data_IF_027394636084
#
_entry.id   IF_027394636084
#
_cell.length_a   1.000
_cell.length_b   1.000
_cell.length_c   1.000
_cell.angle_alpha   90.00
_cell.angle_beta   90.00
_cell.angle_gamma   90.00
#
_symmetry.space_group_name_H-M   'P 1'
#
loop_
_entity.id
_entity.type
_entity.pdbx_description
1 polymer ?
#
# COMPACT_ATOMS: atom_id res chain seq x y z
N UNK A 1 23.55 12.37 20.47
CA UNK A 1 22.77 11.85 20.51
C UNK A 1 21.92 11.25 19.42
N UNK A 2 21.65 9.72 19.23
CA UNK A 2 21.11 8.99 18.19
C UNK A 2 19.60 9.35 18.33
N UNK A 3 18.92 9.99 17.26
CA UNK A 3 17.57 10.79 16.95
C UNK A 3 16.48 9.04 17.39
N UNK A 4 16.57 8.25 17.49
CA UNK A 4 15.44 7.35 17.57
C UNK A 4 15.35 7.26 19.18
N UNK A 5 16.76 6.97 19.50
CA UNK A 5 16.65 6.36 20.70
C UNK A 5 16.50 8.03 21.89
N UNK A 6 16.96 8.83 21.43
CA UNK A 6 16.30 10.57 21.64
C UNK A 6 14.75 10.48 21.74
N UNK A 7 14.21 10.04 20.39
CA UNK A 7 12.53 10.57 20.43
C UNK A 7 12.23 9.27 22.21
N UNK A 8 12.79 7.96 22.04
CA UNK A 8 12.09 6.98 23.08
C UNK A 8 11.84 7.89 24.10
N UNK A 9 13.24 8.49 24.40
CA UNK A 9 13.45 8.76 26.18
C UNK A 9 12.76 9.92 26.10
N UNK A 10 12.24 10.18 25.35
CA UNK A 10 11.32 11.77 25.76
C UNK A 10 9.98 11.17 25.90
N UNK A 11 9.50 10.57 24.98
CA UNK A 11 7.75 9.50 25.14
C UNK A 11 7.84 8.15 25.08
N UNK A 12 8.33 6.98 25.81
CA UNK A 12 8.45 5.56 25.77
C UNK A 12 7.05 4.86 26.17
N UNK A 13 5.53 5.68 25.36
CA UNK A 13 4.11 5.02 25.46
C UNK A 13 4.02 4.79 24.00
N UNK A 14 4.72 5.25 23.13
CA UNK A 14 4.65 4.87 21.26
C UNK A 14 6.20 4.78 21.02
N UNK A 15 5.75 3.31 19.48
CA UNK A 15 7.00 3.27 18.73
C UNK A 15 7.56 4.48 17.98
N UNK A 16 8.55 4.13 17.77
CA UNK A 16 9.18 5.22 16.83
C UNK A 16 9.66 4.53 15.43
N UNK A 17 9.74 4.70 14.19
CA UNK A 17 10.03 4.64 13.02
C UNK A 17 10.28 5.61 12.38
N UNK A 18 11.12 5.82 10.85
CA UNK A 18 11.54 6.13 10.18
C UNK A 18 10.88 5.74 8.51
N UNK A 19 10.41 6.31 7.65
CA UNK A 19 10.19 6.02 6.68
C UNK A 19 11.42 5.74 5.55
N UNK A 20 11.84 4.55 5.01
CA UNK A 20 12.83 4.18 4.02
C UNK A 20 12.26 4.21 2.50
N UNK A 21 13.10 3.85 1.70
CA UNK A 21 13.14 3.59 0.06
C UNK A 21 14.56 2.91 -0.02
N UNK A 22 15.00 2.66 0.80
CA UNK A 22 16.75 1.67 0.73
C UNK A 22 16.31 0.32 0.23
N UNK A 23 17.30 -0.48 -0.23
CA UNK A 23 17.43 -2.06 -0.33
C UNK A 23 17.64 -2.49 1.36
N UNK A 24 17.00 -3.44 1.39
CA UNK A 24 16.89 -4.08 3.02
C UNK A 24 18.00 -4.63 3.34
N UNK A 25 18.97 -4.63 2.60
CA UNK A 25 21.06 -4.83 3.31
C UNK A 25 21.29 -3.56 3.27
N UNK A 26 20.95 -2.96 3.13
CA UNK A 26 21.95 -1.69 3.04
C UNK A 26 21.05 -0.32 4.14
N UNK A 27 20.00 -0.79 4.05
CA UNK A 27 19.57 0.21 5.35
C UNK A 27 20.47 0.22 6.87
N UNK A 28 20.45 0.99 7.10
CA UNK A 28 21.62 1.32 8.46
C UNK A 28 20.85 1.88 9.84
N UNK A 29 19.94 2.36 8.94
CA UNK A 29 18.55 2.55 10.14
C UNK A 29 17.75 2.06 10.80
N UNK A 30 17.56 0.93 9.99
CA UNK A 30 16.32 -0.16 10.00
C UNK A 30 16.56 -1.63 11.21
N UNK A 31 17.84 -1.41 11.69
CA UNK A 31 17.89 -2.03 12.92
C UNK A 31 17.39 -1.25 14.05
N UNK A 32 16.99 0.09 14.08
CA UNK A 32 16.90 0.97 15.07
C UNK A 32 15.38 0.89 15.60
N UNK A 33 14.55 1.37 14.36
CA UNK A 33 12.74 1.32 14.28
C UNK A 33 12.38 0.12 15.21
N UNK A 34 11.09 0.12 15.59
CA UNK A 34 10.13 -0.41 16.11
C UNK A 34 9.52 -1.20 14.91
N UNK A 35 8.83 -0.57 13.82
CA UNK A 35 8.23 -0.68 13.23
C UNK A 35 8.69 -0.31 11.09
N UNK A 36 9.01 -1.13 10.64
CA UNK A 36 9.44 -0.75 9.42
C UNK A 36 8.82 -0.45 8.33
N UNK A 37 8.66 1.14 7.81
CA UNK A 37 7.49 1.79 7.15
C UNK A 37 8.29 1.78 5.77
N UNK A 38 8.31 1.18 4.47
CA UNK A 38 8.82 0.78 3.11
C UNK A 38 8.33 1.41 2.24
N UNK A 39 8.88 2.44 1.37
CA UNK A 39 7.96 3.04 0.06
C UNK A 39 8.39 2.30 -1.08
N UNK A 40 8.00 1.63 -2.16
CA UNK A 40 7.90 0.81 -3.13
C UNK A 40 6.85 1.29 -4.18
N UNK A 41 7.50 1.48 -5.60
CA UNK A 41 6.72 2.29 -6.63
C UNK A 41 7.15 1.39 -8.07
N UNK A 42 6.91 -0.09 -7.95
CA UNK A 42 6.96 -1.17 -9.30
C UNK A 42 6.16 -0.77 -9.77
N UNK A 43 6.84 -0.91 -11.13
CA UNK A 43 5.93 -0.33 -12.23
C UNK A 43 6.04 0.58 -12.75
N UNK A 44 6.01 1.65 -11.68
CA UNK A 44 6.02 3.59 -11.74
C UNK A 44 7.39 4.28 -12.24
N UNK A 45 8.80 3.92 -11.11
CA UNK A 45 10.03 3.82 -10.94
C UNK A 45 10.79 3.68 -11.73
N UNK A 46 10.59 2.16 -11.56
CA UNK A 46 11.46 1.23 -12.45
C UNK A 46 10.34 0.28 -13.46
N UNK A 47 10.90 -0.31 -14.46
CA UNK A 47 10.21 -1.70 -15.34
C UNK A 47 8.83 -0.63 -15.40
N UNK A 48 9.02 0.33 -15.91
CA UNK A 48 7.92 1.17 -16.44
C UNK A 48 7.14 0.62 -17.31
N UNK A 49 5.50 0.75 -16.94
CA UNK A 49 4.29 -0.43 -17.19
C UNK A 49 4.48 -1.38 -16.99
N UNK A 50 5.18 -2.16 -16.58
CA UNK A 50 5.14 -3.23 -16.27
C UNK A 50 4.60 -4.30 -15.06
N UNK A 51 3.02 -3.60 -15.23
CA UNK A 51 1.99 -4.39 -14.24
C UNK A 51 2.28 -5.99 -13.55
N UNK A 52 2.55 -6.42 -14.40
CA UNK A 52 2.96 -8.36 -13.94
C UNK A 52 3.81 -8.39 -13.23
N UNK A 53 5.04 -7.52 -13.00
CA UNK A 53 6.25 -7.49 -12.07
C UNK A 53 5.96 -7.11 -10.61
N UNK A 54 5.06 -6.59 -9.93
CA UNK A 54 4.70 -5.80 -9.32
C UNK A 54 4.52 -6.88 -8.58
N UNK A 55 3.74 -8.08 -8.25
CA UNK A 55 3.38 -9.29 -7.36
C UNK A 55 4.63 -9.77 -6.80
N UNK A 56 5.19 -9.98 -7.60
CA UNK A 56 6.80 -10.93 -7.63
C UNK A 56 7.83 -10.03 -7.07
N UNK A 57 7.98 -9.12 -7.52
CA UNK A 57 8.82 -7.81 -7.05
C UNK A 57 8.43 -7.74 -5.23
N UNK A 58 7.34 -6.74 -5.24
CA UNK A 58 6.48 -6.96 -3.78
C UNK A 58 6.61 -7.73 -2.85
N UNK A 59 6.57 -9.03 -3.56
CA UNK A 59 6.67 -10.63 -2.30
C UNK A 59 7.92 -10.40 -1.86
N UNK A 60 8.97 -10.35 -2.72
CA UNK A 60 10.27 -10.39 -2.23
C UNK A 60 11.06 -9.56 -1.81
N UNK A 61 10.24 -8.45 -2.19
CA UNK A 61 10.23 -7.11 -0.86
C UNK A 61 10.08 -7.31 0.67
N UNK A 62 8.62 -8.01 0.64
CA UNK A 62 8.26 -7.90 2.14
C UNK A 62 9.22 -9.49 2.71
N UNK A 63 9.47 -10.49 2.08
CA UNK A 63 10.12 -11.14 2.77
C UNK A 63 11.65 -10.84 3.05
N UNK A 64 11.95 -10.30 2.22
CA UNK A 64 13.07 -9.75 2.18
C UNK A 64 13.75 -9.14 3.80
N UNK A 65 12.57 -7.88 3.88
CA UNK A 65 12.86 -7.10 5.00
C UNK A 65 12.45 -7.93 6.70
N UNK A 66 10.86 -9.02 6.22
CA UNK A 66 10.74 -9.74 7.54
C UNK A 66 11.43 -10.40 7.60
N UNK A 67 12.27 -11.29 6.66
CA UNK A 67 13.48 -12.40 7.35
C UNK A 67 15.29 -11.31 7.67
N UNK A 68 15.26 -10.51 7.45
CA UNK A 68 16.38 -9.57 7.88
C UNK A 68 15.84 -9.48 9.34
N UNK A 69 15.26 -8.60 9.25
CA UNK A 69 14.75 -7.34 10.61
C UNK A 69 13.46 -8.76 12.03
N UNK A 70 12.71 -9.21 11.24
CA UNK A 70 11.75 -9.41 12.26
C UNK A 70 10.41 -8.57 12.96
N UNK A 71 10.54 -7.52 11.94
CA UNK A 71 10.13 -6.35 12.48
C UNK A 71 8.32 -5.98 11.90
N UNK A 72 7.59 -5.24 12.40
CA UNK A 72 6.03 -5.46 11.69
C UNK A 72 6.01 -4.29 10.05
N UNK A 73 5.51 -3.90 9.48
CA UNK A 73 5.99 -3.73 8.25
C UNK A 73 4.60 -3.12 7.57
N UNK A 74 4.93 -1.19 7.86
CA UNK A 74 4.02 -0.92 6.65
C UNK A 74 4.61 -0.58 5.37
N UNK A 75 3.21 -0.48 4.42
CA UNK A 75 3.66 -0.03 2.90
C UNK A 75 3.19 1.62 3.25
N UNK A 76 4.35 2.39 3.18
CA UNK A 76 4.23 3.19 4.23
C UNK A 76 3.82 4.62 2.59
N UNK A 77 4.53 3.85 1.34
CA UNK A 77 3.87 4.50 0.11
C UNK A 77 3.64 3.69 -1.16
N UNK A 78 2.79 3.92 -2.09
CA UNK A 78 2.91 3.46 -3.21
C UNK A 78 1.68 3.98 -4.09
N UNK A 79 1.99 4.08 -5.43
CA UNK A 79 0.90 4.15 -6.29
C UNK A 79 1.69 4.63 -7.85
N UNK A 80 0.47 5.32 -8.86
CA UNK A 80 0.99 5.60 -9.77
C UNK A 80 0.48 6.89 -10.09
N UNK A 81 1.09 7.88 -10.92
CA UNK A 81 0.66 9.06 -11.29
C UNK A 81 -0.86 9.30 -12.46
N UNK A 82 -1.85 9.65 -12.12
CA UNK A 82 -3.17 9.42 -12.55
C UNK A 82 -3.31 10.56 -13.30
N UNK A 83 -3.29 11.00 -14.90
CA UNK A 83 -3.86 12.57 -15.46
C UNK A 83 -5.39 12.32 -15.47
N UNK A 84 -6.63 12.97 -14.31
CA UNK A 84 -8.22 12.77 -14.72
C UNK A 84 -8.43 13.00 -15.84
N UNK A 85 -9.04 12.00 -16.66
CA UNK A 85 -9.64 12.10 -17.94
C UNK A 85 -8.89 11.63 -18.66
N UNK A 86 -7.42 10.97 -18.47
CA UNK A 86 -6.71 10.14 -19.48
C UNK A 86 -7.38 8.65 -19.21
N UNK A 87 -7.60 7.77 -20.56
CA UNK A 87 -8.06 6.18 -20.68
C UNK A 87 -7.59 5.87 -21.73
N UNK A 88 -7.26 4.36 -21.18
CA UNK A 88 -6.37 3.31 -22.26
C UNK A 88 -7.14 2.19 -22.11
N UNK A 89 -7.28 1.35 -22.87
CA UNK A 89 -7.03 0.20 -22.91
C UNK A 89 -6.29 -0.64 -23.86
N UNK A 90 -5.55 -1.56 -24.00
CA UNK A 90 -4.47 -1.61 -22.68
C UNK A 90 -4.37 -0.50 -21.66
N UNK A 91 -4.15 -0.90 -20.27
CA UNK A 91 -3.74 0.39 -19.40
C UNK A 91 -2.28 0.89 -19.50
N UNK A 92 -2.44 2.32 -19.83
CA UNK A 92 -1.25 2.87 -19.71
C UNK A 92 -0.50 3.54 -18.71
N UNK A 93 0.64 3.94 -18.90
CA UNK A 93 1.32 5.37 -17.37
C UNK A 93 0.20 6.00 -17.52
N UNK A 94 -0.04 6.91 -16.52
CA UNK A 94 -0.59 8.53 -16.33
C UNK A 94 -2.45 8.02 -17.10
N UNK A 95 -3.06 6.74 -16.62
CA UNK A 95 -4.06 6.88 -17.11
C UNK A 95 -4.84 6.19 -16.03
N UNK A 96 -6.42 6.75 -15.33
CA UNK A 96 -7.03 6.21 -14.59
C UNK A 96 -6.93 4.39 -14.38
N UNK A 97 -7.55 3.79 -16.16
CA UNK A 97 -7.05 2.62 -15.90
C UNK A 97 -5.67 1.69 -15.08
N UNK A 98 -4.47 2.37 -15.55
CA UNK A 98 -3.11 2.35 -14.82
C UNK A 98 -3.11 2.49 -13.50
N UNK A 99 -3.67 3.39 -12.95
CA UNK A 99 -3.33 3.67 -11.70
C UNK A 99 -4.49 2.35 -11.39
N UNK A 100 -5.59 1.96 -11.56
CA UNK A 100 -6.62 0.95 -11.08
C UNK A 100 -5.66 -0.18 -10.95
N UNK A 101 -4.95 -0.44 -11.66
CA UNK A 101 -4.32 -1.72 -12.24
C UNK A 101 -3.41 -2.43 -11.04
N UNK A 102 -2.27 -0.93 -11.26
CA UNK A 102 -1.20 -1.06 -9.93
C UNK A 102 -1.94 -1.45 -8.97
N UNK A 103 -2.80 -0.15 -8.45
CA UNK A 103 -3.24 -0.65 -6.72
C UNK A 103 -3.61 -2.01 -6.59
N UNK A 104 -4.60 -2.48 -7.74
CA UNK A 104 -5.02 -3.94 -7.70
C UNK A 104 -3.90 -5.41 -7.59
N UNK A 105 -2.44 -5.26 -8.12
CA UNK A 105 -1.44 -5.76 -8.28
C UNK A 105 -1.03 -5.69 -6.53
N UNK A 106 -0.75 -4.40 -6.21
CA UNK A 106 -0.47 -4.45 -4.78
C UNK A 106 -0.89 -4.60 -3.64
N UNK A 107 -2.37 -4.46 -4.17
CA UNK A 107 -3.51 -5.45 -3.43
C UNK A 107 -3.50 -6.60 -2.77
N UNK A 108 -3.08 -7.15 -3.69
CA UNK A 108 -2.87 -9.12 -3.72
C UNK A 108 -2.06 -9.05 -3.03
N UNK A 109 -0.59 -8.46 -2.88
CA UNK A 109 0.89 -8.92 -2.24
C UNK A 109 -0.07 -8.64 -0.80
N UNK A 110 -0.60 -7.64 -0.65
CA UNK A 110 -0.90 -6.81 0.90
C UNK A 110 -1.85 -7.82 1.27
N UNK A 111 -2.34 -8.83 0.54
CA UNK A 111 -3.75 -9.61 1.14
C UNK A 111 -2.69 -10.95 1.84
N UNK A 112 -2.05 -10.83 1.36
CA UNK A 112 -1.30 -12.05 1.10
C UNK A 112 -0.22 -12.08 2.39
N UNK A 113 0.22 -10.90 2.96
CA UNK A 113 0.68 -10.91 3.96
C UNK A 113 0.27 -9.86 5.02
N UNK A 114 -0.96 -9.04 4.99
CA UNK A 114 -1.87 -8.59 6.12
C UNK A 114 -2.04 -9.40 7.21
N UNK A 115 -1.97 -10.36 7.53
CA UNK A 115 -2.33 -11.20 8.85
C UNK A 115 -1.09 -12.05 9.13
N UNK A 116 0.07 -11.76 8.68
CA UNK A 116 1.19 -12.51 9.55
C UNK A 116 2.19 -11.02 9.61
N UNK A 117 2.74 -10.40 9.22
CA UNK A 117 3.63 -9.08 9.67
C UNK A 117 3.50 -7.81 8.88
N UNK A 118 3.06 -7.48 7.62
CA UNK A 118 2.42 -6.34 7.32
C UNK A 118 1.06 -6.26 8.14
N UNK A 119 1.58 -4.61 8.65
CA UNK A 119 0.44 -4.10 9.53
C UNK A 119 -0.42 -2.61 9.16
N UNK A 120 0.05 -2.47 8.39
CA UNK A 120 -0.75 -1.22 7.43
C UNK A 120 -0.53 -0.71 6.09
N UNK A 121 -1.08 -0.40 5.05
CA UNK A 121 -0.90 0.12 3.60
C UNK A 121 -1.67 1.82 3.55
N UNK A 122 -0.73 2.39 3.39
CA UNK A 122 -1.08 3.91 3.16
C UNK A 122 -0.59 4.23 1.73
N UNK A 123 -1.77 4.57 1.22
CA UNK A 123 -1.56 5.20 -0.37
C UNK A 123 -0.63 5.96 -0.54
N UNK A 124 -0.10 6.47 -1.41
CA UNK A 124 0.58 8.10 -2.09
C UNK A 124 -0.46 8.23 -3.73
N UNK A 125 -1.26 9.31 -3.46
CA UNK A 125 -1.63 10.06 -1.67
C UNK A 125 -2.94 10.08 -1.94
N UNK A 126 -3.33 10.63 -0.90
CA UNK A 126 -4.65 11.60 -0.84
C UNK A 126 -5.64 12.03 -1.75
N UNK A 127 -4.29 13.18 -2.03
CA UNK A 127 -4.95 14.01 -3.01
C UNK A 127 -3.73 14.83 -3.90
N UNK A 128 -3.97 15.33 -5.69
CA UNK A 128 -2.80 15.65 -6.10
C UNK A 128 -2.36 17.30 -5.23
N UNK A 129 -0.88 18.00 -5.79
CA UNK A 129 -0.30 18.44 -4.57
C UNK A 129 0.62 19.22 -5.51
N UNK A 130 1.23 20.77 -4.95
CA UNK A 130 1.72 21.14 -6.36
C UNK A 130 3.44 20.73 -5.81
N UNK A 131 4.43 20.56 -6.80
CA UNK A 131 5.79 20.26 -6.41
C UNK A 131 6.67 21.52 -7.28
N UNK A 132 7.56 21.53 -7.04
CA UNK A 132 8.82 22.33 -7.85
C UNK A 132 8.91 21.96 -9.45
N UNK A 133 9.18 22.86 -10.23
CA UNK A 133 8.94 22.42 -11.85
C UNK A 133 10.28 21.56 -11.88
N UNK A 134 9.71 20.54 -13.02
CA UNK A 134 10.23 19.30 -13.41
C UNK A 134 9.43 18.62 -14.76
N UNK A 135 9.91 18.16 -15.75
CA UNK A 135 9.51 17.11 -16.80
C UNK A 135 8.80 16.26 -16.29
N UNK A 136 9.19 15.42 -14.90
CA UNK A 136 8.69 14.57 -14.48
C UNK A 136 7.45 14.89 -13.65
N UNK A 137 6.75 16.19 -13.66
CA UNK A 137 5.84 16.96 -12.52
C UNK A 137 4.78 17.59 -13.65
N UNK A 138 3.96 17.21 -13.98
CA UNK A 138 2.74 18.02 -14.87
C UNK A 138 1.86 18.05 -13.60
N UNK A 139 2.38 20.19 -13.84
CA UNK A 139 1.71 20.89 -12.84
C UNK A 139 1.48 20.34 -11.63
N UNK A 140 2.43 19.94 -11.01
CA UNK A 140 2.79 18.80 -9.41
C UNK A 140 2.88 17.73 -9.46
N UNK A 141 2.52 16.84 -8.26
CA UNK A 141 2.31 15.58 -8.50
C UNK A 141 0.63 15.08 -8.44
N UNK A 142 0.75 14.24 -9.18
CA UNK A 142 -0.44 13.51 -9.41
C UNK A 142 -1.01 12.05 -9.09
N UNK A 143 -0.10 11.98 -8.46
CA UNK A 143 -0.76 10.02 -7.38
C UNK A 143 -1.68 10.33 -6.75
N UNK A 144 -2.27 11.46 -6.70
CA UNK A 144 -3.44 11.49 -5.68
C UNK A 144 -4.57 10.66 -6.21
N UNK A 145 -5.35 10.03 -5.63
CA UNK A 145 -6.39 9.48 -5.74
C UNK A 145 -7.79 10.60 -5.83
N UNK A 146 -7.79 11.32 -5.25
CA UNK A 146 -8.61 12.43 -5.50
C UNK A 146 -7.76 13.42 -6.21
N UNK A 147 -8.38 14.58 -7.13
CA UNK A 147 -7.96 15.53 -7.33
C UNK A 147 -7.43 16.48 -6.58
N UNK A 148 -6.97 17.64 -6.64
CA UNK A 148 -6.43 18.95 -5.85
C UNK A 148 -7.98 19.51 -5.30
N UNK A 149 -8.98 19.51 -6.19
CA UNK A 149 -9.72 19.64 -5.91
C UNK A 149 -10.85 18.97 -5.39
N UNK A 150 -10.52 17.93 -4.88
CA UNK A 150 -11.37 16.70 -3.92
C UNK A 150 -12.15 16.17 -4.66
N UNK A 151 -12.07 15.88 -6.05
CA UNK A 151 -13.10 14.78 -6.89
C UNK A 151 -12.54 13.68 -6.76
N UNK A 152 -13.06 12.63 -6.72
CA UNK A 152 -12.43 11.44 -6.46
C UNK A 152 -12.21 11.01 -8.43
N UNK A 153 -10.73 10.21 -8.78
CA UNK A 153 -10.55 9.63 -9.74
C UNK A 153 -11.48 8.22 -9.65
N UNK A 154 -11.11 7.69 -10.80
CA UNK A 154 -11.60 6.00 -10.74
C UNK A 154 -10.96 5.05 -9.40
N UNK A 155 -9.86 5.63 -9.38
CA UNK A 155 -9.28 4.86 -8.13
C UNK A 155 -9.53 4.80 -6.75
N UNK A 156 -9.98 6.11 -6.97
CA UNK A 156 -10.56 6.37 -5.35
C UNK A 156 -11.70 5.33 -5.10
N UNK A 157 -12.63 4.89 -5.23
CA UNK A 157 -13.98 4.25 -5.77
C UNK A 157 -12.94 2.64 -5.07
N UNK A 158 -12.35 1.92 -5.96
CA UNK A 158 -11.99 1.05 -5.93
C UNK A 158 -10.96 1.03 -4.33
N UNK A 159 -10.24 1.75 -4.07
CA UNK A 159 -9.83 1.79 -2.55
C UNK A 159 -10.77 1.92 -1.25
N UNK A 160 -11.96 2.78 -1.50
CA UNK A 160 -13.19 2.75 -0.72
C UNK A 160 -13.84 1.50 -0.78
N UNK A 161 -13.84 0.49 -1.58
CA UNK A 161 -13.75 -0.71 -1.81
C UNK A 161 -13.36 -2.01 -0.41
N UNK A 162 -11.93 -1.94 -0.67
CA UNK A 162 -10.76 -2.73 0.00
C UNK A 162 -10.85 -2.27 1.54
N UNK A 163 -11.16 -0.63 1.59
CA UNK A 163 -10.99 -0.15 3.22
C UNK A 163 -12.13 -0.85 3.78
N UNK A 164 -13.42 -0.59 3.32
CA UNK A 164 -14.84 -0.89 3.83
C UNK A 164 -14.57 -2.81 3.98
N UNK A 165 -14.18 -3.41 3.00
CA UNK A 165 -14.36 -4.89 3.21
C UNK A 165 -13.02 -5.23 4.40
N UNK A 166 -12.08 -4.43 4.63
CA UNK A 166 -11.12 -4.65 5.09
C UNK A 166 -11.52 -4.53 6.63
N UNK A 167 -12.09 -3.22 6.69
CA UNK A 167 -12.76 -2.96 8.28
C UNK A 167 -13.88 -3.55 8.79
N UNK A 168 -14.70 -4.05 7.96
CA UNK A 168 -15.44 -5.21 7.89
C UNK A 168 -15.13 -6.83 8.57
N UNK A 169 -14.15 -7.41 7.79
CA UNK A 169 -12.76 -8.40 8.50
C UNK A 169 -12.88 -8.07 10.02
N UNK A 170 -11.96 -6.78 10.29
CA UNK A 170 -11.64 -7.03 11.84
C UNK A 170 -12.94 -6.89 12.64
N UNK A 171 -14.08 -6.16 12.21
CA UNK A 171 -15.36 -5.70 13.34
C UNK A 171 -15.53 -7.15 13.99
N UNK A 172 -15.48 -8.11 13.17
CA UNK A 172 -16.66 -9.60 13.49
C UNK A 172 -15.26 -10.49 13.33
N UNK A 173 -14.60 -10.66 14.09
CA UNK A 173 -13.58 -11.55 14.15
C UNK A 173 -14.18 -12.94 14.03
N UNK A 174 -15.27 -13.27 14.50
CA UNK A 174 -15.79 -14.57 15.16
C UNK A 174 -17.00 -14.54 14.54
N UNK A 175 -17.77 -15.10 13.72
CA UNK A 175 -19.13 -15.07 13.46
C UNK A 175 -19.85 -15.75 11.85
N UNK A 176 -19.12 -16.66 11.10
CA UNK A 176 -19.43 -17.32 10.48
C UNK A 176 -18.50 -18.72 10.74
N UNK A 177 -18.97 -19.66 11.66
CA UNK A 177 -19.32 -20.67 11.93
C UNK A 177 -20.39 -21.13 11.18
N UNK A 178 -19.95 -21.37 9.65
CA UNK A 178 -21.26 -21.94 8.30
C UNK A 178 -21.87 -23.07 9.64
N UNK A 179 -23.39 -22.76 9.55
CA UNK A 179 -24.31 -23.64 9.78
C UNK A 179 -23.88 -24.45 8.82
N UNK A 180 -23.73 -25.72 9.60
CA UNK A 180 -23.94 -27.25 8.58
C UNK A 180 -25.46 -27.25 8.87
N UNK A 181 -26.43 -26.94 7.18
CA UNK A 181 -26.97 -27.15 6.88
C UNK A 181 -27.26 -28.63 7.50
N UNK A 182 -27.72 -29.50 8.40
CA UNK A 182 -28.53 -30.45 8.54
C UNK A 182 -30.02 -30.87 7.33
N UNK A 183 -29.27 -30.95 6.40
CA UNK A 183 -29.94 -32.37 5.43
C UNK A 183 -30.24 -33.05 6.51
N UNK A 184 -31.58 -33.35 6.80
CA UNK A 184 -32.62 -34.30 7.23
C UNK A 184 -34.35 -33.48 7.55
N UNK A 185 -35.02 -33.95 6.28
CA UNK A 185 -36.28 -34.54 6.77
C UNK A 185 -36.73 -35.26 5.49
N UNK A 186 -37.02 -36.41 5.49
CA UNK A 186 -37.89 -37.64 4.45
C UNK A 186 -39.35 -36.86 5.29
N UNK A 187 -39.94 -37.41 4.88
CA UNK A 187 -41.70 -37.41 4.87
C UNK A 187 -42.40 -36.37 4.27
N UNK A 188 -43.05 -36.89 3.09
CA UNK A 188 -45.02 -36.39 2.75
C UNK A 188 -44.88 -35.33 1.85
#
# INVERSE_FOLDING_TARGET
RMVIAHTKALDPSRPVTFVTRSNYAADKGAPYVDVICVNSYYSWYNDFGHLELIQRQLTTQFESWYKTYQKPIIQSEYGAEAIVGFHQDPPLMFTEEYQKSLLEQYHVVLDQKRRKYVVGELIWNFADFMTEQSPTRVLGNKKGVFTRQRQPKSAAFLLRERYWKIANETRYPYSIAKSQCLENSPFT
#
